data_IF_871415268323
#
_entry.id   IF_871415268323
#
_cell.length_a   1.000
_cell.length_b   1.000
_cell.length_c   1.000
_cell.angle_alpha   90.00
_cell.angle_beta   90.00
_cell.angle_gamma   90.00
#
_symmetry.space_group_name_H-M   'P 1'
#
loop_
_entity.id
_entity.type
_entity.pdbx_description
1 polymer ?
#
# COMPACT_ATOMS: atom_id res chain seq x y z
N UNK A 1 17.55 0.41 7.95
CA UNK A 1 16.60 -0.79 7.79
C UNK A 1 15.53 -0.55 6.77
N UNK A 2 15.84 -1.69 5.82
CA UNK A 2 14.66 -1.81 4.73
C UNK A 2 13.35 -1.94 5.61
N UNK A 3 12.32 -1.16 4.77
CA UNK A 3 10.82 -1.73 5.31
C UNK A 3 10.01 -3.08 4.84
N UNK A 4 10.89 -3.82 4.33
CA UNK A 4 10.61 -5.49 4.44
C UNK A 4 10.85 -5.97 5.36
N UNK A 5 12.18 -5.98 5.60
CA UNK A 5 13.06 -6.30 6.67
C UNK A 5 12.25 -5.97 8.48
N UNK A 6 12.00 -4.73 8.20
CA UNK A 6 11.32 -4.06 9.56
C UNK A 6 9.67 -5.42 9.80
N UNK A 7 9.04 -5.07 8.66
CA UNK A 7 8.06 -5.81 8.78
C UNK A 7 8.47 -7.58 9.14
N UNK A 8 9.27 -8.05 8.83
CA UNK A 8 9.38 -9.33 9.20
C UNK A 8 9.71 -10.06 10.89
N UNK A 9 10.85 -8.13 11.22
CA UNK A 9 10.88 -8.21 12.83
C UNK A 9 10.00 -7.89 13.17
N UNK A 10 8.75 -7.22 12.90
CA UNK A 10 7.90 -6.65 13.89
C UNK A 10 6.65 -7.63 14.30
N UNK A 11 6.72 -8.18 12.82
CA UNK A 11 5.45 -9.11 12.53
C UNK A 11 5.31 -10.35 13.29
N UNK A 12 6.58 -11.28 12.86
CA UNK A 12 7.48 -12.09 13.54
C UNK A 12 7.06 -13.16 13.03
N UNK A 13 6.26 -13.48 11.78
CA UNK A 13 6.09 -13.66 10.68
C UNK A 13 4.65 -13.71 10.89
N UNK A 14 3.92 -13.12 11.00
CA UNK A 14 2.37 -12.92 11.46
C UNK A 14 1.98 -11.97 10.25
N UNK A 15 1.03 -12.21 9.78
CA UNK A 15 0.10 -11.26 8.69
C UNK A 15 0.05 -10.14 8.63
N UNK A 16 0.54 -9.47 9.86
CA UNK A 16 0.64 -7.71 9.91
C UNK A 16 1.68 -7.18 11.09
N UNK A 17 1.89 -6.10 11.28
CA UNK A 17 3.03 -5.14 11.78
C UNK A 17 2.49 -5.68 13.20
N UNK A 18 1.30 -5.46 13.44
CA UNK A 18 0.29 -5.82 14.61
C UNK A 18 0.44 -7.57 15.41
N UNK A 19 1.26 -8.10 14.29
CA UNK A 19 0.90 -9.72 14.66
C UNK A 19 -0.12 -10.24 14.20
N UNK A 20 -0.94 -10.98 14.44
CA UNK A 20 -2.27 -11.40 14.35
C UNK A 20 -3.57 -10.79 14.20
N UNK A 21 -3.49 -9.35 14.04
CA UNK A 21 -4.52 -8.21 14.07
C UNK A 21 -4.07 -7.04 13.36
N UNK A 22 -4.71 -6.44 12.50
CA UNK A 22 -4.49 -5.28 12.41
C UNK A 22 -3.53 -4.36 13.65
N UNK A 23 -2.93 -4.06 13.66
CA UNK A 23 -2.49 -2.78 14.57
C UNK A 23 -1.83 -1.34 13.82
N UNK A 24 -1.43 -0.79 14.85
CA UNK A 24 -1.07 0.97 14.48
C UNK A 24 -0.50 1.13 13.18
N UNK A 25 0.87 0.36 13.11
CA UNK A 25 1.48 0.53 11.68
C UNK A 25 1.06 -0.17 10.63
N UNK A 26 0.06 -1.03 10.91
CA UNK A 26 -0.53 -1.35 9.50
C UNK A 26 -1.64 -0.45 9.42
N UNK A 27 -2.29 0.25 10.15
CA UNK A 27 -3.01 1.57 9.67
C UNK A 27 -2.24 2.77 9.05
N UNK A 28 -1.10 3.04 9.59
CA UNK A 28 -0.58 4.36 9.28
C UNK A 28 0.01 3.85 7.69
N UNK A 29 0.86 2.73 7.70
CA UNK A 29 1.15 2.14 6.17
C UNK A 29 -0.40 1.86 5.17
N UNK A 30 -1.00 0.75 5.70
CA UNK A 30 -1.93 0.53 4.72
C UNK A 30 -2.60 1.96 4.13
N UNK A 31 -2.68 2.55 4.71
CA UNK A 31 -3.61 4.03 3.80
C UNK A 31 -2.26 4.44 3.04
N UNK A 32 -1.27 3.95 2.97
CA UNK A 32 -0.56 4.60 1.59
C UNK A 32 -0.59 2.98 0.55
N UNK A 33 -0.99 2.10 0.64
CA UNK A 33 -1.31 1.06 0.10
C UNK A 33 -2.23 1.56 -1.28
N UNK A 34 -3.46 1.58 -1.06
CA UNK A 34 -4.27 2.58 -1.93
C UNK A 34 -4.00 3.50 -2.83
N UNK A 35 -3.01 4.22 -2.22
CA UNK A 35 -1.99 5.55 -3.56
C UNK A 35 -1.28 4.92 -4.01
N UNK A 36 -0.52 3.21 -3.87
CA UNK A 36 0.86 3.11 -4.40
C UNK A 36 0.08 2.02 -5.53
N UNK A 37 -1.17 1.28 -5.28
CA UNK A 37 -1.95 0.51 -6.49
C UNK A 37 -2.43 1.43 -7.27
N UNK A 38 -3.16 2.69 -6.82
CA UNK A 38 -3.37 3.17 -7.53
C UNK A 38 -2.27 4.11 -8.63
N UNK A 39 -1.38 4.63 -8.39
CA UNK A 39 -0.03 4.20 -9.21
C UNK A 39 0.51 3.58 -9.83
N UNK A 40 0.44 2.26 -9.41
CA UNK A 40 0.64 0.73 -10.37
C UNK A 40 -0.46 0.98 -11.39
N UNK A 41 -1.39 0.82 -11.20
CA UNK A 41 -2.62 0.97 -12.20
C UNK A 41 -2.46 2.38 -13.48
N UNK A 42 -1.85 3.02 -13.26
CA UNK A 42 -2.16 4.52 -13.60
C UNK A 42 -0.91 4.82 -14.50
N UNK A 43 0.00 4.20 -13.54
CA UNK A 43 1.67 4.22 -14.83
C UNK A 43 2.09 3.01 -15.00
N UNK A 44 0.87 2.08 -14.68
CA UNK A 44 2.06 0.57 -15.11
C UNK A 44 3.25 0.06 -14.34
N UNK A 45 3.60 0.86 -13.26
CA UNK A 45 5.04 0.36 -12.06
C UNK A 45 4.31 -0.66 -11.14
N UNK A 46 5.54 -1.06 -11.32
CA UNK A 46 5.51 -2.25 -9.88
C UNK A 46 5.90 -1.88 -8.26
N UNK A 47 5.49 -1.04 -7.73
CA UNK A 47 5.73 -0.71 -6.69
C UNK A 47 6.28 -1.62 -5.46
N UNK A 48 4.82 -2.55 -5.40
CA UNK A 48 5.31 -3.79 -4.05
C UNK A 48 5.31 -4.31 -5.63
N UNK A 49 6.46 -4.88 -5.89
CA UNK A 49 6.90 -5.95 -6.56
C UNK A 49 7.19 -7.38 -5.83
N UNK A 50 5.86 -8.18 -5.93
CA UNK A 50 6.21 -9.27 -5.15
C UNK A 50 7.92 -10.02 -5.44
N UNK A 51 8.73 -10.00 -6.32
CA UNK A 51 9.80 -10.40 -6.29
C UNK A 51 11.03 -9.79 -5.42
N UNK A 52 10.61 -8.16 -4.89
CA UNK A 52 12.00 -7.56 -4.12
C UNK A 52 10.84 -7.75 -3.15
N UNK A 53 10.01 -8.02 -2.81
CA UNK A 53 9.17 -7.62 -1.35
C UNK A 53 8.01 -8.36 -0.99
N UNK A 54 8.11 -9.45 -1.04
CA UNK A 54 7.30 -10.52 -1.08
C UNK A 54 6.31 -10.61 0.08
N UNK A 55 6.77 -10.20 1.66
CA UNK A 55 6.34 -10.33 2.72
C UNK A 55 5.31 -9.07 2.63
N UNK A 56 5.60 -7.48 2.43
CA UNK A 56 4.84 -6.93 2.10
C UNK A 56 4.03 -6.55 1.55
N UNK A 57 3.99 -7.28 0.10
CA UNK A 57 3.22 -7.60 -1.11
C UNK A 57 1.97 -8.51 -0.74
N UNK A 58 2.12 -9.33 0.27
CA UNK A 58 1.16 -10.41 1.29
C UNK A 58 0.31 -9.61 1.84
N UNK A 59 1.19 -8.77 2.77
CA UNK A 59 0.66 -8.23 4.05
C UNK A 59 -0.74 -7.23 3.12
N UNK A 60 -0.09 -6.40 2.20
CA UNK A 60 -0.92 -5.15 1.14
C UNK A 60 -2.06 -5.75 1.85
N UNK A 61 -1.84 -7.74 0.47
CA UNK A 61 -3.38 -8.02 0.02
C UNK A 61 -4.16 -8.33 0.97
N UNK A 62 -3.57 -8.75 2.03
CA UNK A 62 -4.19 -9.15 3.13
C UNK A 62 -5.05 -8.26 3.87
N UNK A 63 -4.22 -6.52 4.13
CA UNK A 63 -5.00 -5.54 4.78
C UNK A 63 -5.91 -4.93 4.05
N UNK A 64 -6.00 -4.98 2.57
CA UNK A 64 -7.10 -4.90 2.12
C UNK A 64 -8.33 -5.37 2.07
N UNK A 65 -8.22 -6.83 1.86
CA UNK A 65 -9.18 -7.86 2.39
C UNK A 65 -9.48 -8.21 3.78
N UNK A 66 -8.96 -7.56 4.12
CA UNK A 66 -9.43 -7.94 6.04
C UNK A 66 -10.38 -7.33 5.81
N UNK A 67 -12.05 -7.43 6.52
CA UNK A 67 -13.41 -7.01 7.04
C UNK A 67 -13.32 -5.93 7.35
N UNK A 68 -12.09 -5.53 8.07
CA UNK A 68 -12.86 -3.73 9.06
C UNK A 68 -11.90 -2.92 7.88
N UNK A 69 -11.18 -3.03 7.26
CA UNK A 69 -10.31 -2.13 6.07
C UNK A 69 -11.66 -2.02 4.56
N UNK A 70 -11.93 -3.47 4.27
CA UNK A 70 -12.08 -3.74 2.54
C UNK A 70 -13.39 -3.01 2.36
N UNK A 71 -14.18 -2.28 2.96
CA UNK A 71 -15.40 -1.64 3.30
C UNK A 71 -15.18 -0.06 3.76
N UNK A 72 -13.35 0.11 3.76
CA UNK A 72 -13.57 2.07 3.85
C UNK A 72 -12.68 2.09 2.89
N UNK A 73 -12.14 1.32 2.10
CA UNK A 73 -10.87 1.48 1.20
C UNK A 73 -11.65 2.26 -0.19
N UNK A 74 -11.26 3.21 -0.35
CA UNK A 74 -12.25 3.80 -1.63
C UNK A 74 -11.69 3.10 -3.04
N UNK A 75 -12.17 2.78 -3.86
CA UNK A 75 -11.85 2.00 -4.89
C UNK A 75 -10.49 2.48 -5.69
N UNK A 76 -9.67 1.43 -6.32
CA UNK A 76 -8.69 2.22 -6.51
C UNK A 76 -8.66 2.67 -8.00
N UNK A 77 -9.58 2.24 -8.61
CA UNK A 77 -10.05 3.45 -9.90
C UNK A 77 -10.04 4.39 -9.80
N UNK A 78 -11.00 5.25 -8.97
CA UNK A 78 -11.20 6.85 -8.52
C UNK A 78 -10.00 7.11 -7.83
N UNK A 79 -8.86 6.38 -6.94
CA UNK A 79 -8.34 6.90 -6.62
C UNK A 79 -6.92 7.38 -7.40
N UNK A 80 -6.87 6.41 -8.87
CA UNK A 80 -6.11 6.35 -9.91
C UNK A 80 -6.26 7.34 -10.95
N UNK A 81 -8.05 8.13 -10.98
CA UNK A 81 -8.12 9.19 -11.65
C UNK A 81 -7.70 10.22 -10.87
N UNK A 82 -7.66 10.18 -9.64
CA UNK A 82 -8.05 11.47 -9.10
C UNK A 82 -6.51 11.81 -8.78
N UNK A 83 -5.26 11.15 -8.88
CA UNK A 83 -4.01 11.24 -8.92
C UNK A 83 -3.64 11.47 -10.03
N UNK A 84 -4.34 11.22 -11.44
CA UNK A 84 -3.62 11.64 -12.70
C UNK A 84 -4.46 13.26 -12.58
N UNK A 85 -5.42 13.41 -12.19
CA UNK A 85 -5.93 14.74 -12.11
C UNK A 85 -5.20 16.31 -11.35
N UNK A 86 -4.35 15.26 -10.71
CA UNK A 86 -3.28 16.09 -9.68
C UNK A 86 -2.55 15.85 -10.38
N UNK A 87 -1.79 15.23 -10.96
CA UNK A 87 -0.26 15.40 -11.64
C UNK A 87 -0.86 16.62 -12.89
N UNK A 88 -1.98 16.33 -13.55
CA UNK A 88 -2.46 17.15 -14.83
C UNK A 88 -2.16 18.49 -14.21
N UNK A 89 -2.68 18.82 -12.85
CA UNK A 89 -2.97 20.31 -12.53
C UNK A 89 -1.38 20.82 -12.04
N UNK A 90 -0.38 19.40 -11.46
CA UNK A 90 0.75 20.73 -11.42
C UNK A 90 1.71 20.79 -11.65
N UNK A 91 2.65 22.01 -11.65
CA UNK A 91 3.23 23.15 -11.83
C UNK A 91 4.48 21.74 -12.65
N UNK A 92 5.07 21.66 -13.63
CA UNK A 92 5.99 21.00 -14.01
C UNK A 92 7.57 21.67 -14.04
N UNK A 93 7.48 22.67 -12.91
CA UNK A 93 9.19 23.07 -12.54
C UNK A 93 9.34 21.96 -11.13
N UNK A 94 9.04 20.96 -11.16
CA UNK A 94 9.90 19.61 -10.43
C UNK A 94 10.24 18.83 -10.94
N UNK A 95 10.84 18.93 -12.11
CA UNK A 95 11.40 17.72 -12.61
C UNK A 95 13.00 18.21 -12.84
#
# INVERSE_FOLDING_TARGET
MRLEEAFVALSKGKPFFGGEAIGFMDICLGSFVVLLKAREKLKGEKLLDESKVPYLFKWADQFLCDDTVKNLVPEIDKVAEFLGELEAKAPQNFK
#
